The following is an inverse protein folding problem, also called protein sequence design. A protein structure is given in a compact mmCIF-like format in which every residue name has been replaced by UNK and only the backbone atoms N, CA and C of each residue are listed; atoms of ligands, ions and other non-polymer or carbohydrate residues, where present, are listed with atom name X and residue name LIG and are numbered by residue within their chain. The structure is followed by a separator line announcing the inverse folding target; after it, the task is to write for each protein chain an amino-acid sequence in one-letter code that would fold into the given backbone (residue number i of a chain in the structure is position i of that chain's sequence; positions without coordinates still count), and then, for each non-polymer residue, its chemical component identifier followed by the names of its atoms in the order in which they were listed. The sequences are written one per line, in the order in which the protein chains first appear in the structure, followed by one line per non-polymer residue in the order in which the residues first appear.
data_IF_165618255066
#
_entry.id   IF_165618255066
#
_cell.length_a   1.000
_cell.length_b   1.000
_cell.length_c   1.000
_cell.angle_alpha   90.00
_cell.angle_beta   90.00
_cell.angle_gamma   90.00
#
_symmetry.space_group_name_H-M   'P 1'
#
loop_
_entity.id
_entity.type
_entity.pdbx_description
1 polymer ?
#
# COMPACT_ATOMS: atom_id res chain seq x y z
N UNK A 1 14.39 -8.14 -5.55
CA UNK A 1 13.10 -7.14 -4.71
C UNK A 1 13.76 -7.74 -3.56
N UNK A 2 12.97 -7.10 -2.11
CA UNK A 2 12.62 -7.69 -0.69
C UNK A 2 11.00 -6.80 -0.73
N UNK A 3 10.40 -8.34 -0.21
CA UNK A 3 9.28 -8.16 0.13
C UNK A 3 8.93 -7.97 1.41
N UNK A 4 8.00 -7.63 2.02
CA UNK A 4 7.60 -7.12 3.28
C UNK A 4 6.08 -7.35 3.67
N UNK A 5 5.73 -8.63 4.59
CA UNK A 5 4.46 -8.62 4.84
C UNK A 5 4.42 -8.38 6.56
N UNK A 6 2.74 -8.78 7.01
CA UNK A 6 3.04 -8.08 8.15
C UNK A 6 3.82 -9.17 9.54
N UNK A 7 4.39 -10.36 8.97
CA UNK A 7 4.92 -10.77 9.68
C UNK A 7 6.43 -11.14 9.23
N UNK A 8 6.96 -11.25 8.14
CA UNK A 8 7.96 -11.71 7.28
C UNK A 8 8.80 -10.54 6.52
N UNK A 9 9.81 -10.34 6.48
CA UNK A 9 11.14 -9.90 5.31
C UNK A 9 11.73 -11.15 4.79
N UNK A 10 11.52 -10.93 3.41
CA UNK A 10 11.58 -11.99 2.43
C UNK A 10 13.04 -11.52 1.07
N UNK A 11 14.27 -12.16 1.16
CA UNK A 11 14.80 -11.91 0.11
C UNK A 11 14.33 -12.58 -1.18
N UNK A 12 13.58 -11.73 -1.82
CA UNK A 12 13.02 -12.44 -3.20
C UNK A 12 14.50 -12.28 -4.64
N UNK A 13 15.16 -12.87 -4.38
CA UNK A 13 16.35 -13.50 -5.60
C UNK A 13 15.45 -14.00 -6.89
N UNK A 14 16.30 -13.28 -8.11
CA UNK A 14 15.95 -13.62 -9.59
C UNK A 14 16.50 -15.30 -9.23
N UNK A 15 15.15 -15.80 -9.91
CA UNK A 15 15.36 -16.85 -10.10
C UNK A 15 15.54 -17.61 -11.61
N UNK A 16 15.31 -16.92 -12.35
CA UNK A 16 15.63 -17.01 -14.06
C UNK A 16 15.94 -15.90 -14.30
N UNK A 17 16.64 -15.81 -15.69
CA UNK A 17 16.53 -14.95 -16.75
C UNK A 17 15.44 -14.54 -17.21
N UNK A 18 15.14 -13.19 -17.40
CA UNK A 18 14.28 -12.38 -18.44
C UNK A 18 14.17 -13.14 -19.62
N UNK A 19 12.84 -13.22 -20.09
CA UNK A 19 12.50 -14.18 -21.04
C UNK A 19 12.68 -13.45 -22.55
N UNK A 20 12.89 -13.72 -23.61
CA UNK A 20 12.88 -13.00 -24.76
C UNK A 20 13.44 -11.49 -24.49
N UNK A 21 12.65 -10.20 -24.70
CA UNK A 21 13.03 -9.10 -24.70
C UNK A 21 12.70 -8.49 -23.29
N UNK A 22 12.07 -9.12 -22.84
CA UNK A 22 11.48 -8.65 -21.18
C UNK A 22 12.63 -7.70 -20.17
N UNK A 23 12.37 -7.04 -19.82
CA UNK A 23 13.61 -6.08 -18.98
C UNK A 23 12.48 -5.60 -17.91
N UNK A 24 13.46 -5.20 -16.85
CA UNK A 24 13.07 -4.91 -15.94
C UNK A 24 12.70 -3.22 -15.77
N UNK A 25 11.66 -2.78 -14.97
CA UNK A 25 11.05 -1.68 -14.97
C UNK A 25 12.05 -0.50 -15.06
N UNK A 26 12.83 -0.68 -13.63
CA UNK A 26 13.80 0.16 -13.43
C UNK A 26 14.55 0.26 -14.35
N UNK A 27 15.00 -0.43 -15.46
CA UNK A 27 15.92 -0.22 -16.50
C UNK A 27 15.28 0.55 -17.52
N UNK A 28 13.67 0.25 -17.82
CA UNK A 28 12.97 0.64 -18.60
C UNK A 28 12.56 2.19 -18.84
N UNK A 29 12.42 2.97 -17.15
CA UNK A 29 12.39 3.74 -16.85
C UNK A 29 13.89 4.73 -16.46
N UNK A 30 14.66 3.92 -16.18
CA UNK A 30 15.77 4.89 -16.43
C UNK A 30 16.69 4.99 -17.57
N UNK A 31 16.20 4.42 -18.93
CA UNK A 31 16.66 4.33 -20.07
C UNK A 31 15.37 5.63 -20.87
N UNK A 32 14.43 5.44 -20.29
CA UNK A 32 12.89 6.50 -21.14
C UNK A 32 13.78 7.75 -20.32
N UNK A 33 14.10 7.97 -18.93
CA UNK A 33 14.41 9.17 -18.17
C UNK A 33 15.85 9.86 -19.06
N UNK A 34 16.61 8.69 -19.90
CA UNK A 34 17.42 9.61 -20.58
C UNK A 34 17.42 10.28 -22.15
N UNK A 35 15.95 9.44 -22.20
CA UNK A 35 15.51 10.01 -23.66
C UNK A 35 14.75 11.17 -23.70
N UNK A 36 14.36 11.34 -22.07
CA UNK A 36 13.91 12.98 -21.74
C UNK A 36 14.74 13.64 -22.24
N UNK A 37 15.79 13.69 -21.27
CA UNK A 37 17.06 14.78 -21.11
C UNK A 37 18.57 13.94 -20.83
N UNK A 38 19.63 14.43 -21.70
CA UNK A 38 21.04 13.77 -21.84
C UNK A 38 21.21 14.05 -19.74
N UNK A 39 21.70 12.59 -19.54
CA UNK A 39 21.90 12.69 -18.21
C UNK A 39 21.02 12.00 -17.49
N UNK A 40 19.49 11.91 -18.01
CA UNK A 40 18.24 11.96 -16.86
C UNK A 40 18.56 10.37 -16.52
N UNK A 41 19.16 9.38 -16.90
CA UNK A 41 19.36 8.18 -16.43
C UNK A 41 20.24 8.53 -14.74
N UNK A 42 21.30 9.14 -14.82
CA UNK A 42 22.39 9.57 -13.66
C UNK A 42 21.32 9.89 -12.80
N UNK A 43 20.24 10.61 -12.81
CA UNK A 43 19.54 11.76 -12.48
C UNK A 43 18.02 10.64 -11.89
N UNK A 44 17.53 9.60 -12.34
CA UNK A 44 16.74 9.05 -11.75
C UNK A 44 17.05 7.76 -11.38
N UNK A 45 18.11 7.42 -11.33
CA UNK A 45 19.08 5.92 -10.79
C UNK A 45 19.83 6.65 -9.65
N UNK A 46 19.39 7.79 -9.38
CA UNK A 46 20.77 8.60 -8.25
C UNK A 46 21.94 7.57 -8.43
N UNK A 47 22.26 7.64 -9.44
CA UNK A 47 23.81 6.85 -9.77
C UNK A 47 23.91 5.35 -9.29
N UNK A 48 22.73 5.07 -8.52
CA UNK A 48 22.66 3.78 -7.59
C UNK A 48 22.22 2.73 -8.79
N UNK A 49 22.83 0.75 -8.67
CA UNK A 49 22.14 0.46 -8.87
C UNK A 49 21.03 -0.29 -8.62
N UNK A 50 20.32 -1.47 -8.55
CA UNK A 50 19.03 -2.21 -8.00
C UNK A 50 19.51 -3.13 -6.61
N UNK A 51 20.82 -3.63 -6.65
CA UNK A 51 21.50 -3.86 -5.47
C UNK A 51 21.63 -2.75 -4.19
N UNK A 52 22.51 -1.98 -4.37
CA UNK A 52 22.20 -0.74 -3.72
C UNK A 52 21.03 0.02 -3.34
N UNK A 53 19.92 0.06 -4.13
CA UNK A 53 19.05 0.53 -3.71
C UNK A 53 18.21 -0.69 -2.78
N UNK A 54 18.43 -1.64 -3.06
CA UNK A 54 17.71 -3.09 -1.82
C UNK A 54 18.13 -3.02 -0.88
N UNK A 55 19.76 -2.84 -1.28
CA UNK A 55 20.63 -2.33 0.42
C UNK A 55 19.94 -1.33 1.42
N UNK A 56 19.69 -0.29 0.46
CA UNK A 56 19.64 1.24 1.16
C UNK A 56 17.72 1.22 1.66
N UNK A 57 17.09 0.14 1.13
CA UNK A 57 15.76 0.51 1.70
C UNK A 57 16.08 -0.88 3.05
N UNK A 58 16.74 -1.75 2.89
CA UNK A 58 17.00 -2.75 4.20
C UNK A 58 17.49 -2.23 5.14
N UNK A 59 18.91 -1.51 4.88
CA UNK A 59 19.66 -0.69 6.16
C UNK A 59 18.53 0.66 6.77
N UNK A 60 17.18 0.89 5.83
CA UNK A 60 16.62 1.86 6.79
C UNK A 60 15.44 1.40 7.02
N UNK A 61 14.74 -0.10 7.04
CA UNK A 61 13.82 -0.75 8.10
C UNK A 61 14.73 -1.73 8.74
N UNK A 62 16.54 -1.80 8.69
CA UNK A 62 17.28 -2.22 10.15
C UNK A 62 16.98 -1.33 10.96
N UNK A 63 17.27 -0.13 10.71
CA UNK A 63 16.84 0.94 11.57
C UNK A 63 15.79 1.05 12.41
N UNK A 64 14.88 0.88 11.83
CA UNK A 64 13.40 1.00 12.77
C UNK A 64 12.97 -0.24 13.23
N UNK A 65 13.97 -1.25 12.94
CA UNK A 65 13.50 -2.86 13.47
C UNK A 65 14.65 -2.44 14.93
N UNK A 66 15.72 -1.98 15.10
CA UNK A 66 16.26 -1.73 15.92
C UNK A 66 15.45 -1.40 16.94
N UNK A 67 14.79 -0.38 17.09
CA UNK A 67 13.65 0.53 17.57
C UNK A 67 12.24 -0.44 18.21
N UNK A 68 12.10 -1.53 17.23
CA UNK A 68 11.11 -2.57 17.93
C UNK A 68 11.83 -3.96 18.30
N UNK A 69 12.91 -3.59 18.23
CA UNK A 69 13.62 -4.52 19.15
C UNK A 69 13.59 -6.11 18.17
N UNK A 70 13.50 -5.93 17.16
CA UNK A 70 13.76 -7.24 15.69
C UNK A 70 14.97 -7.49 15.63
N UNK A 71 15.75 -8.22 15.38
CA UNK A 71 17.38 -9.20 14.74
C UNK A 71 17.11 -8.90 13.88
N UNK A 72 17.85 -8.09 12.79
CA UNK A 72 17.76 -7.66 11.19
C UNK A 72 19.39 -7.89 11.30
N UNK A 73 20.17 -9.20 10.18
CA UNK A 73 21.25 -9.13 10.08
C UNK A 73 22.20 -8.01 9.42
N UNK A 74 23.19 -8.04 9.11
CA UNK A 74 23.74 -7.43 7.76
C UNK A 74 23.33 -7.54 6.91
N UNK A 75 22.90 -6.46 5.31
CA UNK A 75 22.88 -6.83 4.12
C UNK A 75 23.20 -8.44 3.44
N UNK A 76 24.16 -7.77 3.81
CA UNK A 76 25.26 -9.29 3.10
C UNK A 76 24.97 -10.09 3.36
N UNK A 77 24.63 -10.76 4.82
CA UNK A 77 24.24 -11.57 5.90
C UNK A 77 23.18 -12.44 5.28
N UNK A 78 21.98 -11.20 5.51
CA UNK A 78 20.90 -11.56 4.83
C UNK A 78 20.74 -12.39 3.20
N UNK A 79 21.80 -11.62 2.35
CA UNK A 79 21.54 -11.83 0.98
C UNK A 79 22.66 -13.52 0.73
N UNK A 80 23.46 -13.69 1.33
CA UNK A 80 23.94 -14.87 1.12
C UNK A 80 22.96 -16.06 1.62
N UNK A 81 22.67 -15.76 3.02
CA UNK A 81 21.71 -16.65 3.58
C UNK A 81 20.62 -17.00 2.91
N UNK A 82 19.48 -16.02 2.48
CA UNK A 82 18.35 -16.11 2.17
C UNK A 82 17.63 -16.53 2.75
N UNK A 83 17.52 -16.41 4.11
CA UNK A 83 16.72 -16.52 5.04
C UNK A 83 15.48 -15.40 4.78
N UNK A 84 14.33 -15.58 5.58
CA UNK A 84 13.79 -14.75 5.72
C UNK A 84 13.85 -14.49 7.26
N UNK A 85 13.46 -13.06 7.85
CA UNK A 85 13.56 -12.53 8.56
C UNK A 85 11.66 -12.82 9.01
N UNK A 86 11.97 -13.43 10.38
CA UNK A 86 10.55 -13.38 11.05
C UNK A 86 10.05 -11.91 11.77
N UNK A 87 9.10 -11.48 11.77
CA UNK A 87 8.89 -10.09 12.89
C UNK A 87 7.87 -10.78 13.50
N UNK A 88 7.84 -10.75 15.32
CA UNK A 88 7.26 -12.05 16.04
C UNK A 88 6.17 -11.48 16.32
N UNK A 89 5.04 -11.80 17.05
CA UNK A 89 4.30 -11.78 17.42
C UNK A 89 4.09 -11.04 18.33
N UNK A 90 3.50 -9.71 18.34
CA UNK A 90 3.12 -8.93 19.89
C UNK A 90 1.84 -9.18 20.35
N UNK A 91 1.77 -9.69 22.11
CA UNK A 91 0.49 -9.99 22.72
C UNK A 91 -0.06 -8.41 23.07
N UNK A 92 0.70 -7.68 23.22
CA UNK A 92 -0.16 -5.92 23.14
C UNK A 92 -0.26 -5.60 22.25
N UNK A 93 0.36 -5.84 20.47
CA UNK A 93 -0.76 -5.84 19.26
C UNK A 93 -1.97 -6.33 18.98
N UNK A 94 -1.81 -7.73 19.55
CA UNK A 94 -2.97 -9.11 19.40
C UNK A 94 -4.18 -8.29 20.56
N UNK A 95 -3.93 -7.30 21.49
CA UNK A 95 -5.14 -6.70 22.04
C UNK A 95 -5.66 -5.44 21.66
N UNK A 96 -5.09 -5.00 20.50
CA UNK A 96 -5.88 -4.10 19.81
C UNK A 96 -7.06 -3.73 20.06
N UNK A 97 -8.19 -2.96 20.35
CA UNK A 97 -9.60 -3.13 20.05
C UNK A 97 -9.71 -1.21 19.05
N UNK A 98 -10.30 -2.07 17.65
CA UNK A 98 -10.31 -0.96 16.87
C UNK A 98 -11.38 0.08 17.45
N UNK A 99 -11.47 1.43 17.81
CA UNK A 99 -12.05 2.29 17.86
C UNK A 99 -12.16 2.21 19.78
N UNK A 100 -11.73 1.81 20.11
CA UNK A 100 -12.00 2.00 21.86
C UNK A 100 -11.69 3.07 22.27
N UNK A 101 -10.67 3.86 21.75
CA UNK A 101 -10.22 5.21 22.57
C UNK A 101 -10.88 5.99 22.80
N UNK A 102 -11.83 6.35 21.45
CA UNK A 102 -12.57 7.00 20.60
C UNK A 102 -14.15 6.69 21.06
N UNK A 103 -14.13 5.50 21.58
CA UNK A 103 -15.60 4.98 22.54
C UNK A 103 -15.58 5.31 23.93
N UNK A 104 -14.11 5.56 24.13
CA UNK A 104 -13.69 5.86 25.80
C UNK A 104 -13.87 7.13 26.05
N UNK A 105 -13.25 7.84 25.10
CA UNK A 105 -13.63 9.67 25.09
C UNK A 105 -13.15 10.09 23.53
N UNK A 106 -14.42 10.77 22.96
CA UNK A 106 -14.27 11.00 21.46
C UNK A 106 -13.13 12.18 21.90
N UNK A 107 -13.69 13.42 22.82
CA UNK A 107 -13.10 14.31 22.99
C UNK A 107 -12.03 14.54 22.84
N UNK A 108 -11.31 14.12 23.46
CA UNK A 108 -9.71 13.55 23.73
C UNK A 108 -9.08 12.59 22.40
N UNK A 109 -10.14 11.87 21.86
CA UNK A 109 -9.75 11.00 20.76
C UNK A 109 -10.88 10.84 19.71
N UNK A 110 -10.72 12.00 19.23
CA UNK A 110 -11.46 12.61 17.77
C UNK A 110 -11.60 12.36 16.63
N UNK A 111 -12.27 11.53 16.12
CA UNK A 111 -12.41 11.55 14.31
C UNK A 111 -11.45 12.06 13.40
N UNK A 112 -10.93 12.19 12.41
CA UNK A 112 -10.95 13.44 11.36
C UNK A 112 -11.15 13.63 10.58
N UNK A 113 -12.81 13.80 11.14
CA UNK A 113 -14.25 14.13 10.49
C UNK A 113 -14.08 15.58 11.05
N UNK A 114 -14.96 16.89 9.86
CA UNK A 114 -14.92 17.95 10.73
C UNK A 114 -15.66 18.07 11.82
N UNK A 115 -16.31 17.63 12.36
CA UNK A 115 -16.83 17.57 13.67
C UNK A 115 -16.44 16.60 14.52
N UNK A 116 -15.38 15.76 14.27
CA UNK A 116 -14.48 14.61 15.38
C UNK A 116 -15.43 13.45 15.73
N UNK A 117 -16.14 13.27 15.12
CA UNK A 117 -17.39 12.38 15.00
C UNK A 117 -17.69 11.23 13.92
N UNK A 118 -18.56 10.69 13.86
CA UNK A 118 -19.16 9.95 12.93
C UNK A 118 -20.15 10.32 12.19
N UNK A 119 -20.32 11.06 11.15
CA UNK A 119 -20.89 11.76 10.89
C UNK A 119 -21.97 11.24 9.82
N UNK A 120 -23.35 10.92 10.29
CA UNK A 120 -24.23 10.75 9.30
C UNK A 120 -24.74 11.80 8.01
N UNK A 121 -24.41 12.59 8.76
CA UNK A 121 -25.27 13.69 7.81
C UNK A 121 -23.75 14.43 7.62
N UNK A 122 -22.94 14.60 6.26
CA UNK A 122 -22.14 15.37 6.09
C UNK A 122 -22.53 16.89 5.06
N UNK A 123 -22.14 18.17 6.10
CA UNK A 123 -22.05 19.19 5.47
C UNK A 123 -21.02 19.63 4.51
N UNK A 124 -20.17 18.70 4.29
CA UNK A 124 -19.02 19.16 3.49
C UNK A 124 -19.43 18.91 2.11
N UNK A 125 -20.08 17.25 2.13
CA UNK A 125 -20.98 16.82 0.74
C UNK A 125 -22.30 17.39 0.57
N UNK A 126 -23.14 18.33 1.39
CA UNK A 126 -23.99 19.09 1.12
C UNK A 126 -23.41 20.18 -0.04
N UNK A 127 -22.05 20.76 0.60
CA UNK A 127 -21.89 22.08 -0.05
C UNK A 127 -21.44 21.86 -1.38
N UNK A 128 -21.21 20.44 -1.70
CA UNK A 128 -20.47 20.01 -3.37
C UNK A 128 -21.92 20.54 -4.03
N UNK A 129 -22.96 20.11 -3.82
CA UNK A 129 -24.21 19.85 -4.15
C UNK A 129 -24.34 19.02 -5.23
N UNK A 130 -24.17 17.89 -5.10
CA UNK A 130 -24.10 16.70 -5.98
C UNK A 130 -25.50 16.04 -6.13
N UNK A 131 -25.93 15.96 -7.30
CA UNK A 131 -27.08 15.09 -7.86
C UNK A 131 -26.66 13.49 -7.33
N UNK A 132 -25.99 12.87 -7.89
CA UNK A 132 -25.18 11.63 -8.17
C UNK A 132 -24.89 11.22 -6.37
N UNK A 133 -24.78 11.95 -5.06
CA UNK A 133 -23.91 11.87 -3.91
C UNK A 133 -24.41 12.98 -2.83
N UNK A 134 -25.65 12.43 -2.48
CA UNK A 134 -26.16 13.16 -0.95
C UNK A 134 -25.52 13.26 0.27
N UNK A 135 -25.69 14.09 0.71
CA UNK A 135 -24.93 14.12 2.43
C UNK A 135 -25.54 13.18 3.16
N UNK A 136 -26.09 12.64 3.25
CA UNK A 136 -26.44 10.69 3.88
C UNK A 136 -26.78 9.91 3.11
N UNK A 137 -26.68 8.56 3.46
CA UNK A 137 -26.96 7.64 3.00
C UNK A 137 -28.58 7.52 2.28
N UNK A 138 -28.35 6.92 1.15
CA UNK A 138 -29.55 7.72 0.41
C UNK A 138 -29.73 6.38 -0.66
N UNK A 139 -31.00 5.52 -0.91
CA UNK A 139 -31.04 4.74 -1.94
C UNK A 139 -31.25 5.58 -3.22
N UNK A 140 -30.69 5.32 -4.27
CA UNK A 140 -30.74 5.38 -5.53
C UNK A 140 -30.56 4.45 -6.81
N UNK A 141 -31.35 4.35 -7.38
CA UNK A 141 -31.40 3.89 -8.46
C UNK A 141 -29.89 3.67 -9.29
N UNK A 142 -29.25 2.60 -9.40
CA UNK A 142 -28.13 2.15 -10.47
C UNK A 142 -28.63 2.50 -11.67
N UNK A 143 -27.84 2.59 -12.70
CA UNK A 143 -27.91 2.46 -14.44
C UNK A 143 -27.97 0.87 -14.14
N UNK A 144 -27.90 -0.01 -13.92
CA UNK A 144 -28.09 -1.24 -14.34
C UNK A 144 -28.38 -2.71 -12.81
N UNK A 145 -29.32 -2.85 -12.61
CA UNK A 145 -29.61 -3.74 -11.69
C UNK A 145 -30.69 -4.83 -12.35
N UNK A 146 -30.96 -5.93 -11.25
CA UNK A 146 -31.73 -6.95 -11.27
C UNK A 146 -33.06 -6.68 -12.04
N UNK A 147 -33.82 -5.49 -11.04
CA UNK A 147 -35.02 -5.21 -12.15
C UNK A 147 -34.85 -4.51 -12.93
N UNK A 148 -33.83 -3.68 -13.39
CA UNK A 148 -33.37 -3.30 -15.09
C UNK A 148 -33.37 -4.12 -15.96
N UNK A 149 -33.26 -5.62 -16.39
CA UNK A 149 -32.90 -6.27 -17.11
C UNK A 149 -34.49 -6.78 -18.05
N UNK A 150 -34.34 -5.93 -19.21
CA UNK A 150 -35.70 -6.46 -20.76
C UNK A 150 -35.54 -7.71 -20.76
N UNK A 151 -37.06 -7.97 -21.22
CA UNK A 151 -37.71 -9.43 -21.68
C UNK A 151 -36.76 -9.81 -23.08
N UNK A 152 -36.10 -11.11 -22.42
CA UNK A 152 -34.71 -11.36 -23.30
C UNK A 152 -33.19 -11.23 -22.56
N UNK A 153 -33.29 -10.20 -21.90
CA UNK A 153 -32.00 -9.51 -20.96
C UNK A 153 -31.62 -10.90 -20.12
N UNK A 154 -30.43 -11.22 -19.54
CA UNK A 154 -29.81 -11.50 -18.47
C UNK A 154 -29.10 -10.37 -17.72
N UNK A 155 -29.30 -10.10 -16.20
CA UNK A 155 -28.64 -9.65 -15.48
C UNK A 155 -27.32 -10.57 -14.82
N UNK A 156 -26.11 -10.10 -15.51
CA UNK A 156 -25.11 -10.55 -15.06
C UNK A 156 -24.15 -10.35 -13.67
N UNK A 157 -24.53 -11.03 -12.63
CA UNK A 157 -24.28 -11.00 -10.81
C UNK A 157 -22.63 -11.03 -11.50
N UNK A 158 -21.46 -9.81 -10.36
CA UNK A 158 -20.10 -10.46 -10.96
C UNK A 158 -19.56 -11.64 -9.70
N UNK A 159 -20.07 -12.57 -9.26
CA UNK A 159 -20.49 -13.28 -8.25
C UNK A 159 -20.50 -14.77 -8.69
#
# INVERSE_FOLDING_TARGET
MIQINSQHLVPMKKVVEPQGEARNDFDIFADISEQIKAGGRDVYTESKSEMDWLKGFYETAQKGGRAARVRMPSFGKLWETNELIEIKFSKKAAGFVRHADFRKDPVMNPLSTPSGKIEIYSKTIEGYGYEDCPPHPTCMEPTEFFGSAKDGELFISPH
#
